data_IF_893786997748
#
_entry.id   IF_893786997748
#
_cell.length_a   1.000
_cell.length_b   1.000
_cell.length_c   1.000
_cell.angle_alpha   90.00
_cell.angle_beta   90.00
_cell.angle_gamma   90.00
#
_symmetry.space_group_name_H-M   'P 1'
#
loop_
_entity.id
_entity.type
_entity.pdbx_description
1 polymer ?
#
# COMPACT_ATOMS: atom_id res chain seq x y z
N UNK A 1 -32.77 8.56 61.49
CA UNK A 1 -33.00 9.59 60.31
C UNK A 1 -31.52 9.45 59.33
N UNK A 2 -31.84 8.75 58.23
CA UNK A 2 -31.19 8.12 56.90
C UNK A 2 -30.70 9.08 55.84
N UNK A 3 -29.54 9.11 55.48
CA UNK A 3 -29.13 9.90 54.69
C UNK A 3 -28.27 9.03 54.16
N UNK A 4 -28.71 8.86 52.29
CA UNK A 4 -28.64 7.52 51.55
C UNK A 4 -27.72 8.84 50.96
N UNK A 5 -26.21 8.05 50.41
CA UNK A 5 -25.47 8.67 49.23
C UNK A 5 -25.48 7.71 48.55
N UNK A 6 -25.86 7.99 47.54
CA UNK A 6 -25.91 7.69 45.83
C UNK A 6 -24.78 8.00 45.40
N UNK A 7 -23.82 6.95 44.96
CA UNK A 7 -22.58 6.73 43.91
C UNK A 7 -23.23 6.96 42.78
N UNK A 8 -22.80 8.11 41.68
CA UNK A 8 -23.05 8.15 40.15
C UNK A 8 -22.72 6.66 39.63
N UNK A 9 -23.39 5.65 39.04
CA UNK A 9 -22.91 4.86 37.81
C UNK A 9 -21.98 5.60 36.95
N UNK A 10 -20.88 5.35 36.65
CA UNK A 10 -19.81 5.43 35.76
C UNK A 10 -20.43 4.56 34.48
N UNK A 11 -21.40 5.41 33.10
CA UNK A 11 -21.59 4.72 31.96
C UNK A 11 -20.31 4.20 31.55
N UNK A 12 -19.92 2.67 30.91
CA UNK A 12 -18.85 2.80 30.13
C UNK A 12 -19.14 3.14 28.60
N UNK A 13 -18.41 4.36 27.84
CA UNK A 13 -18.67 4.41 26.73
C UNK A 13 -18.36 3.21 25.94
N UNK A 14 -19.06 2.42 25.15
CA UNK A 14 -18.33 2.04 24.31
C UNK A 14 -17.44 2.68 22.91
N UNK A 15 -16.74 2.79 23.10
CA UNK A 15 -16.32 3.54 21.25
C UNK A 15 -16.67 2.23 20.39
N UNK A 16 -17.43 2.33 19.86
CA UNK A 16 -17.82 1.67 18.69
C UNK A 16 -16.98 2.59 17.49
N UNK A 17 -15.82 2.04 17.36
CA UNK A 17 -14.97 3.18 16.15
C UNK A 17 -15.59 2.28 14.82
N UNK A 18 -15.88 3.20 14.17
CA UNK A 18 -16.82 3.32 13.25
C UNK A 18 -15.80 3.35 12.31
N UNK A 19 -15.95 2.24 10.80
CA UNK A 19 -14.80 2.14 10.11
C UNK A 19 -14.74 3.50 9.30
N UNK A 20 -14.05 3.73 8.30
CA UNK A 20 -13.63 5.13 7.39
C UNK A 20 -15.09 5.59 7.07
N UNK A 21 -16.17 6.17 6.89
CA UNK A 21 -17.00 6.44 5.75
C UNK A 21 -16.54 6.71 4.60
N UNK A 22 -17.30 5.57 4.10
CA UNK A 22 -16.82 5.05 2.54
C UNK A 22 -17.65 6.29 1.92
N UNK A 23 -17.36 6.85 0.47
CA UNK A 23 -17.66 7.99 0.05
C UNK A 23 -18.62 7.25 -0.96
N UNK A 24 -19.76 7.59 -0.86
CA UNK A 24 -21.02 7.19 -1.89
C UNK A 24 -20.49 7.46 -3.61
N UNK A 25 -20.61 6.94 -4.48
CA UNK A 25 -19.71 6.14 -5.98
C UNK A 25 -20.69 7.22 -6.79
N UNK A 26 -21.24 8.46 -5.76
CA UNK A 26 -20.96 10.26 -6.41
C UNK A 26 -19.94 11.06 -6.31
N UNK A 27 -19.95 11.71 -7.41
CA UNK A 27 -19.10 12.60 -7.05
C UNK A 27 -18.06 13.29 -5.92
N UNK A 28 -17.23 12.76 -5.42
CA UNK A 28 -16.66 12.95 -4.07
C UNK A 28 -15.69 14.48 -4.30
N UNK A 29 -15.56 14.61 -3.26
CA UNK A 29 -13.97 16.14 -3.07
C UNK A 29 -12.89 15.79 -2.54
N UNK A 30 -12.20 16.53 -2.60
CA UNK A 30 -10.75 16.24 -2.17
C UNK A 30 -10.34 17.72 -2.27
N UNK A 31 -9.24 17.80 -0.59
CA UNK A 31 -8.68 19.34 -0.58
C UNK A 31 -7.15 19.12 -1.11
N UNK A 32 -6.42 19.85 -1.90
CA UNK A 32 -4.95 19.99 -2.00
C UNK A 32 -4.74 21.39 -1.00
N UNK A 33 -3.33 20.92 -0.29
CA UNK A 33 -2.63 21.74 0.30
C UNK A 33 -1.76 21.94 -0.27
N UNK A 34 -1.30 22.93 -1.35
CA UNK A 34 -0.13 23.58 -1.46
C UNK A 34 1.02 24.15 -0.34
N UNK A 35 -0.07 24.93 0.32
CA UNK A 35 0.86 25.71 1.38
C UNK A 35 2.26 25.41 1.38
N UNK A 36 3.46 26.30 2.13
CA UNK A 36 4.74 26.13 2.33
C UNK A 36 5.03 27.07 2.96
N UNK A 37 5.45 27.18 4.49
CA UNK A 37 6.31 28.42 5.31
C UNK A 37 8.13 27.97 5.02
N UNK A 38 8.29 27.15 4.38
CA UNK A 38 9.83 26.56 4.19
C UNK A 38 10.08 26.84 2.63
N UNK A 39 10.58 26.13 2.26
CA UNK A 39 11.06 25.86 0.61
C UNK A 39 10.04 25.42 -0.15
N UNK A 40 9.78 26.25 -1.22
CA UNK A 40 8.72 25.77 -2.33
C UNK A 40 8.91 25.11 -3.34
N UNK A 41 8.93 23.43 -3.64
CA UNK A 41 8.98 22.46 -4.10
C UNK A 41 8.20 22.74 -5.47
N UNK A 42 9.24 23.05 -6.72
CA UNK A 42 8.52 23.53 -7.99
C UNK A 42 7.39 22.57 -8.58
N UNK A 43 7.55 21.35 -8.40
CA UNK A 43 6.44 20.27 -8.72
C UNK A 43 4.92 20.73 -8.28
N UNK A 44 4.89 21.03 -6.41
CA UNK A 44 3.96 21.44 -5.88
C UNK A 44 2.69 22.02 -6.96
N UNK A 45 2.60 22.73 -7.84
CA UNK A 45 2.04 23.40 -9.22
C UNK A 45 1.35 22.73 -10.04
N UNK A 46 2.54 21.46 -10.98
CA UNK A 46 2.35 20.31 -11.43
C UNK A 46 1.02 19.35 -10.68
N UNK A 47 1.46 19.20 -9.44
CA UNK A 47 0.78 18.02 -8.60
C UNK A 47 -0.41 18.43 -8.77
N UNK A 48 -0.96 19.77 -7.92
CA UNK A 48 -2.18 20.29 -7.91
C UNK A 48 -3.10 20.26 -9.31
N UNK A 49 -2.40 20.65 -10.10
CA UNK A 49 -2.82 20.51 -11.97
C UNK A 49 -3.36 19.05 -12.00
N UNK A 50 -2.37 18.57 -11.89
CA UNK A 50 -2.73 16.51 -11.99
C UNK A 50 -3.88 16.33 -11.66
N UNK A 51 -3.92 16.66 -10.48
CA UNK A 51 -5.04 16.25 -9.43
C UNK A 51 -6.38 16.34 -9.93
N UNK A 52 -6.76 17.79 -10.30
CA UNK A 52 -7.79 18.64 -11.03
C UNK A 52 -7.96 17.95 -12.19
N UNK A 53 -6.77 17.31 -12.72
CA UNK A 53 -7.25 16.93 -14.44
C UNK A 53 -7.95 15.37 -13.99
N UNK A 54 -7.22 14.74 -13.01
CA UNK A 54 -7.76 13.31 -12.74
C UNK A 54 -8.96 13.38 -12.07
N UNK A 55 -9.59 14.59 -10.92
CA UNK A 55 -10.60 14.71 -10.59
C UNK A 55 -11.99 14.85 -11.41
N UNK A 56 -11.29 15.64 -12.59
CA UNK A 56 -12.39 16.00 -14.27
C UNK A 56 -12.76 14.24 -14.69
N UNK A 57 -12.02 13.16 -14.68
CA UNK A 57 -11.61 12.15 -15.71
C UNK A 57 -11.98 11.28 -14.56
N UNK A 58 -12.36 11.04 -13.21
CA UNK A 58 -12.26 10.15 -12.33
C UNK A 58 -13.56 10.23 -11.36
N UNK A 59 -14.24 11.04 -11.76
CA UNK A 59 -15.28 12.03 -10.93
C UNK A 59 -15.01 12.22 -9.11
N UNK A 60 -14.35 13.07 -8.92
CA UNK A 60 -14.32 13.83 -7.72
C UNK A 60 -13.66 15.32 -8.40
N UNK A 61 -14.24 16.02 -7.42
CA UNK A 61 -13.74 17.76 -7.45
C UNK A 61 -12.43 18.48 -6.30
N UNK A 62 -12.04 19.47 -6.81
CA UNK A 62 -10.52 19.47 -5.95
C UNK A 62 -10.58 21.19 -5.49
N UNK A 63 -10.94 21.33 -4.26
CA UNK A 63 -10.75 22.71 -3.15
C UNK A 63 -8.76 22.72 -3.24
N UNK A 64 -8.36 24.18 -3.52
CA UNK A 64 -7.39 24.06 -3.12
C UNK A 64 -6.77 25.42 -2.10
N UNK A 65 -5.83 24.89 -1.22
CA UNK A 65 -5.50 25.35 -0.25
C UNK A 65 -3.95 25.80 -0.35
N UNK A 66 -3.20 26.98 -0.91
CA UNK A 66 -2.12 27.33 -1.74
C UNK A 66 -2.04 28.89 -1.49
N UNK A 67 -2.04 29.56 0.03
CA UNK A 67 -1.81 30.73 -0.05
C UNK A 67 -0.64 31.00 -0.53
N UNK A 68 -0.61 32.74 -0.97
CA UNK A 68 1.13 33.04 -0.90
C UNK A 68 1.02 33.31 -0.15
N UNK A 69 2.74 33.23 0.57
CA UNK A 69 3.43 34.11 1.71
C UNK A 69 4.88 34.76 2.04
N UNK A 70 5.02 35.41 1.90
CA UNK A 70 6.59 36.27 2.58
C UNK A 70 7.29 35.71 3.01
N UNK A 71 7.13 33.99 3.68
CA UNK A 71 8.44 33.30 4.76
C UNK A 71 9.39 33.32 4.27
N UNK A 72 10.49 34.58 4.17
CA UNK A 72 11.26 34.70 3.46
C UNK A 72 12.81 33.62 4.46
N UNK A 73 13.81 32.94 3.77
CA UNK A 73 14.99 32.11 4.49
C UNK A 73 15.79 32.04 3.45
N UNK A 74 16.89 30.89 3.63
CA UNK A 74 17.96 31.31 2.71
C UNK A 74 17.52 30.32 1.43
N UNK A 75 16.24 29.79 1.61
CA UNK A 75 15.65 29.20 0.34
C UNK A 75 14.93 30.37 -0.60
N UNK A 76 14.67 31.59 -0.18
CA UNK A 76 13.85 32.40 -0.98
C UNK A 76 13.00 33.68 -0.42
N UNK A 77 12.03 34.34 -0.97
CA UNK A 77 11.40 34.81 -0.23
C UNK A 77 9.67 34.48 -0.11
N UNK A 78 9.68 33.48 0.01
CA UNK A 78 8.52 33.18 0.47
C UNK A 78 7.83 32.19 -0.69
N UNK A 79 6.46 31.86 -0.90
CA UNK A 79 5.91 31.22 -1.80
C UNK A 79 4.63 31.81 -2.41
N UNK A 80 4.39 32.03 -3.86
CA UNK A 80 3.49 32.87 -4.39
C UNK A 80 2.14 32.10 -4.68
N UNK A 81 2.41 31.13 -3.94
CA UNK A 81 1.04 30.00 -3.89
C UNK A 81 0.47 29.88 -5.68
N UNK A 82 -0.94 29.51 -5.70
CA UNK A 82 -1.58 29.55 -6.69
C UNK A 82 -3.04 30.50 -6.35
N UNK A 83 -2.89 31.82 -6.82
CA UNK A 83 -3.91 32.39 -6.16
C UNK A 83 -5.27 32.93 -7.10
N UNK A 84 -5.11 31.90 -8.73
CA UNK A 84 -6.14 31.63 -9.23
C UNK A 84 -7.07 30.41 -8.53
N UNK A 85 -6.15 29.55 -7.90
CA UNK A 85 -6.75 28.15 -7.70
C UNK A 85 -7.55 28.27 -6.08
N UNK A 86 -6.62 28.88 -5.02
CA UNK A 86 -6.22 28.93 -3.82
C UNK A 86 -7.93 29.47 -2.84
N UNK A 87 -8.52 28.81 -2.22
CA UNK A 87 -9.21 29.14 -1.06
C UNK A 87 -9.09 30.58 -1.09
N UNK A 88 -10.02 31.39 -0.53
CA UNK A 88 -10.25 32.97 0.56
C UNK A 88 -9.40 32.72 1.57
N UNK A 89 -9.59 31.87 2.40
CA UNK A 89 -9.34 31.63 3.96
C UNK A 89 -9.22 30.10 4.12
N UNK A 90 -8.16 29.69 5.27
CA UNK A 90 -7.77 28.48 5.69
C UNK A 90 -9.21 27.30 5.85
N UNK A 91 -9.55 26.16 5.15
CA UNK A 91 -10.19 25.25 5.16
C UNK A 91 -10.19 24.69 6.77
N UNK A 92 -8.94 24.86 6.88
CA UNK A 92 -8.45 24.10 8.54
C UNK A 92 -9.96 24.75 9.84
N UNK A 93 -10.66 25.10 9.98
CA UNK A 93 -11.74 25.54 10.38
C UNK A 93 -12.21 24.89 11.99
N UNK A 94 -12.50 23.81 11.68
CA UNK A 94 -13.32 22.39 12.28
C UNK A 94 -13.14 21.13 11.58
N UNK A 95 -13.43 20.23 12.49
CA UNK A 95 -13.07 18.86 11.83
C UNK A 95 -14.71 18.48 10.78
N UNK A 96 -15.62 19.33 11.43
CA UNK A 96 -16.74 19.43 10.66
C UNK A 96 -16.48 20.15 9.21
N UNK A 97 -16.47 21.32 8.76
CA UNK A 97 -15.92 22.10 8.16
C UNK A 97 -15.42 20.96 7.17
N UNK A 98 -14.14 20.16 7.67
CA UNK A 98 -12.95 19.15 7.09
C UNK A 98 -13.87 17.95 6.50
N UNK A 99 -14.76 17.75 7.01
CA UNK A 99 -15.68 16.55 6.52
C UNK A 99 -16.45 16.41 5.39
N UNK A 100 -16.48 17.65 4.72
CA UNK A 100 -16.90 17.29 3.00
C UNK A 100 -15.81 16.98 1.84
N UNK A 101 -14.82 16.84 2.61
CA UNK A 101 -13.33 16.29 1.89
C UNK A 101 -13.06 14.41 2.39
N UNK A 102 -13.32 13.79 1.41
CA UNK A 102 -13.21 12.70 1.35
C UNK A 102 -11.73 11.93 1.70
N UNK A 103 -10.54 13.31 1.20
CA UNK A 103 -8.97 12.96 1.36
C UNK A 103 -8.95 14.11 1.54
N UNK A 104 -7.89 14.68 2.12
CA UNK A 104 -6.73 15.50 2.25
C UNK A 104 -5.80 15.45 1.60
N UNK A 105 -4.62 15.83 0.60
CA UNK A 105 -3.50 15.83 0.25
C UNK A 105 -2.56 16.89 0.34
N UNK A 106 -1.46 16.71 1.15
CA UNK A 106 -0.52 17.75 1.25
C UNK A 106 0.89 17.30 0.32
N UNK A 107 0.92 18.60 -0.33
CA UNK A 107 1.08 18.38 -1.96
C UNK A 107 3.12 18.84 -1.36
N UNK A 108 3.68 18.18 -0.67
CA UNK A 108 4.81 18.36 -0.31
C UNK A 108 5.20 20.00 0.31
N UNK A 109 4.57 19.94 1.28
CA UNK A 109 4.60 20.98 2.46
C UNK A 109 5.94 21.51 2.98
N UNK A 110 6.46 22.53 3.32
CA UNK A 110 7.78 22.25 4.16
C UNK A 110 7.71 23.82 5.65
N UNK A 111 8.09 23.47 6.33
CA UNK A 111 7.32 24.59 7.54
C UNK A 111 8.79 24.72 8.10
N UNK A 112 10.22 24.56 7.72
CA UNK A 112 11.09 24.50 8.25
C UNK A 112 11.57 24.21 9.56
N UNK A 113 10.61 23.55 10.41
CA UNK A 113 10.22 22.94 11.60
C UNK A 113 11.82 21.65 12.20
N UNK A 114 12.03 21.56 11.35
CA UNK A 114 13.22 20.54 11.13
C UNK A 114 14.24 20.88 12.46
N UNK A 115 14.43 22.12 12.80
CA UNK A 115 15.44 22.33 13.84
C UNK A 115 14.84 21.74 15.47
N UNK A 116 13.75 21.32 15.11
CA UNK A 116 12.98 20.72 16.16
C UNK A 116 12.81 21.97 17.58
N UNK A 117 12.93 22.80 16.94
CA UNK A 117 12.75 24.20 17.82
C UNK A 117 11.13 24.43 18.10
N UNK A 118 10.65 24.46 19.22
CA UNK A 118 8.75 24.31 19.27
C UNK A 118 8.14 26.42 19.11
N UNK A 119 9.49 27.49 18.86
CA UNK A 119 9.21 28.63 18.68
C UNK A 119 9.01 28.44 17.70
N UNK A 120 9.20 27.71 16.24
CA UNK A 120 9.30 27.96 14.86
C UNK A 120 8.13 27.72 14.70
N UNK A 121 7.65 28.73 13.84
CA UNK A 121 5.99 28.34 13.64
C UNK A 121 5.85 27.36 12.25
N UNK A 122 4.66 26.88 12.56
CA UNK A 122 4.46 25.29 12.30
C UNK A 122 3.16 25.69 10.69
N UNK A 123 3.03 24.75 10.01
CA UNK A 123 2.66 24.56 8.84
C UNK A 123 0.55 24.89 9.39
N UNK A 124 0.20 24.31 10.46
CA UNK A 124 -1.16 24.59 10.76
C UNK A 124 -0.86 24.66 12.37
N UNK A 125 -1.49 25.51 12.59
CA UNK A 125 -1.35 26.51 14.03
C UNK A 125 -2.50 25.44 14.70
N UNK A 126 -2.39 25.45 16.22
CA UNK A 126 -3.32 25.29 17.51
C UNK A 126 -4.64 24.50 16.67
N UNK A 127 -5.26 25.54 16.31
CA UNK A 127 -6.56 25.49 16.29
C UNK A 127 -6.94 24.75 14.59
N UNK A 128 -6.06 24.47 13.68
CA UNK A 128 -5.91 24.12 12.77
C UNK A 128 -5.46 22.89 12.58
N UNK A 129 -4.18 22.33 13.58
CA UNK A 129 -3.81 20.76 13.84
C UNK A 129 -5.14 20.28 14.56
N UNK A 130 -5.47 20.76 15.39
CA UNK A 130 -6.96 20.17 16.21
C UNK A 130 -7.78 19.96 15.59
N UNK A 131 -8.16 20.74 14.19
CA UNK A 131 -9.59 20.65 13.18
C UNK A 131 -9.12 19.40 12.75
N UNK A 132 -7.67 19.22 11.63
CA UNK A 132 -6.98 18.13 11.13
C UNK A 132 -7.04 17.05 12.32
N UNK A 133 -6.87 16.82 13.32
CA UNK A 133 -6.81 15.88 14.21
C UNK A 133 -8.59 15.32 14.28
N UNK A 134 -9.27 16.11 14.88
CA UNK A 134 -10.77 15.86 14.69
C UNK A 134 -11.20 15.61 13.57
N UNK A 135 -10.66 16.04 12.17
CA UNK A 135 -10.91 15.04 10.77
C UNK A 135 -10.23 13.43 10.76
N UNK A 136 -9.28 13.47 10.74
CA UNK A 136 -8.67 12.30 10.84
C UNK A 136 -9.52 11.38 11.94
N UNK A 137 -9.69 11.45 13.14
CA UNK A 137 -9.76 11.08 13.89
C UNK A 137 -12.12 10.84 13.44
N UNK A 138 -12.32 11.85 12.33
CA UNK A 138 -14.12 11.15 12.08
C UNK A 138 -13.58 10.33 10.75
N UNK A 139 -12.30 9.87 10.52
CA UNK A 139 -12.32 8.81 9.33
C UNK A 139 -11.86 9.54 7.87
N UNK A 140 -11.63 10.89 7.95
CA UNK A 140 -10.89 11.26 6.62
C UNK A 140 -9.84 10.83 6.50
N UNK A 141 -9.42 10.81 5.10
CA UNK A 141 -8.49 10.24 4.17
C UNK A 141 -7.32 11.29 4.49
N UNK A 142 -5.92 10.91 4.54
CA UNK A 142 -4.68 12.19 4.58
C UNK A 142 -4.07 10.85 3.44
N UNK A 143 -3.04 11.95 2.45
CA UNK A 143 -2.11 11.36 1.30
C UNK A 143 -0.96 12.31 1.61
N UNK A 144 0.11 12.08 2.07
CA UNK A 144 1.44 12.90 2.32
C UNK A 144 2.17 12.36 0.83
N UNK A 145 2.53 13.72 0.35
CA UNK A 145 3.18 13.59 -1.27
C UNK A 145 5.08 14.05 -0.67
N UNK A 146 5.83 13.39 -1.14
CA UNK A 146 7.36 14.15 -0.74
C UNK A 146 8.02 14.34 0.31
N UNK A 147 7.61 15.40 -0.22
CA UNK A 147 8.16 16.72 1.80
C UNK A 147 7.19 16.79 2.91
N UNK A 148 6.10 15.83 2.78
CA UNK A 148 4.75 15.94 3.54
C UNK A 148 5.69 15.60 5.09
N UNK A 149 6.68 14.42 4.81
CA UNK A 149 7.84 14.13 5.95
C UNK A 149 8.57 15.06 6.51
N UNK A 150 8.63 16.01 5.99
CA UNK A 150 9.74 17.59 5.69
C UNK A 150 9.02 18.94 6.85
N UNK A 151 7.44 18.05 7.77
CA UNK A 151 6.67 19.25 7.74
C UNK A 151 6.59 19.11 9.17
N UNK A 152 6.19 19.73 10.07
CA UNK A 152 5.56 20.08 11.26
C UNK A 152 6.39 18.91 12.30
N UNK A 153 7.90 18.95 12.10
CA UNK A 153 8.90 17.87 12.75
C UNK A 153 8.42 18.23 14.41
N UNK A 154 8.36 19.33 14.83
CA UNK A 154 7.71 19.18 16.38
C UNK A 154 6.63 18.76 17.16
N UNK A 155 5.83 18.07 15.94
CA UNK A 155 4.18 17.36 16.35
C UNK A 155 4.31 15.80 15.90
N UNK A 156 4.88 15.59 17.08
CA UNK A 156 4.76 13.98 16.79
C UNK A 156 3.97 13.38 16.36
N UNK A 157 2.35 13.77 16.97
CA UNK A 157 0.92 13.21 16.63
C UNK A 157 1.24 13.13 14.41
N UNK A 158 1.86 14.42 14.19
CA UNK A 158 1.59 14.04 12.69
C UNK A 158 2.55 13.84 11.74
N UNK A 159 3.83 13.32 12.39
CA UNK A 159 4.97 12.40 11.79
C UNK A 159 4.36 11.12 12.69
N UNK A 160 3.54 10.47 13.36
CA UNK A 160 2.75 9.56 13.36
C UNK A 160 1.91 8.71 12.11
N UNK A 161 0.94 10.15 11.96
CA UNK A 161 0.01 10.12 10.67
C UNK A 161 0.92 9.97 9.49
N UNK A 162 2.07 10.58 9.02
CA UNK A 162 2.49 10.82 7.95
C UNK A 162 3.61 9.48 7.17
N UNK A 163 3.76 8.51 9.14
CA UNK A 163 4.67 7.08 8.42
C UNK A 163 5.34 6.63 10.12
N UNK A 164 4.55 6.70 10.69
CA UNK A 164 4.90 6.05 12.02
C UNK A 164 5.89 6.54 12.65
N UNK A 165 6.20 8.12 12.48
CA UNK A 165 6.88 8.76 13.42
C UNK A 165 8.81 9.03 12.56
N UNK A 166 8.56 8.35 11.21
CA UNK A 166 9.78 8.83 10.30
C UNK A 166 9.31 10.33 9.57
N UNK A 167 10.49 10.66 10.08
CA UNK A 167 10.67 11.80 8.96
C UNK A 167 11.97 12.11 8.30
N UNK A 168 11.65 13.19 7.64
CA UNK A 168 12.95 13.42 6.61
C UNK A 168 13.78 13.79 7.60
N UNK A 169 15.09 13.60 6.84
CA UNK A 169 16.58 13.85 7.58
C UNK A 169 17.26 14.85 6.08
N UNK A 170 17.90 13.53 5.41
CA UNK A 170 18.20 14.25 4.33
C UNK A 170 18.19 13.79 2.94
N UNK A 171 18.03 13.47 1.50
CA UNK A 171 18.23 12.91 0.33
C UNK A 171 19.80 13.44 -0.09
N UNK A 172 20.10 12.57 -1.24
CA UNK A 172 21.17 12.32 -2.22
C UNK A 172 21.07 13.68 -3.39
N UNK A 173 22.04 13.94 -4.07
CA UNK A 173 21.51 14.45 -5.67
C UNK A 173 20.49 13.50 -6.16
N UNK A 174 19.70 14.26 -7.18
CA UNK A 174 18.93 13.56 -7.78
C UNK A 174 19.24 12.49 -8.92
N UNK A 175 18.61 11.57 -9.04
CA UNK A 175 19.38 10.24 -9.35
C UNK A 175 18.98 9.18 -9.65
N UNK A 176 19.26 8.19 -10.63
CA UNK A 176 17.82 7.03 -11.25
C UNK A 176 17.77 5.96 -9.83
N UNK A 177 17.29 5.25 -9.06
CA UNK A 177 17.22 4.30 -8.12
C UNK A 177 16.02 3.36 -8.59
N UNK A 178 15.98 1.67 -8.23
CA UNK A 178 15.16 0.98 -8.33
C UNK A 178 14.15 1.16 -7.06
N UNK A 179 12.71 0.99 -7.51
CA UNK A 179 11.50 0.87 -6.74
C UNK A 179 11.59 -0.95 -6.55
N UNK A 180 10.79 -1.42 -5.65
CA UNK A 180 10.53 -2.64 -5.78
C UNK A 180 9.15 -2.50 -5.18
N UNK A 181 8.10 -3.38 -5.65
CA UNK A 181 6.43 -3.36 -5.59
C UNK A 181 6.47 -4.41 -4.74
N UNK A 182 7.05 -4.26 -3.10
CA UNK A 182 5.83 -5.17 -1.45
C UNK A 182 4.71 -5.36 -1.22
N UNK A 183 3.57 -4.44 -1.98
CA UNK A 183 2.13 -4.72 -1.79
C UNK A 183 1.92 -4.88 -3.19
N UNK A 184 1.71 -6.12 -3.72
CA UNK A 184 1.04 -6.05 -5.27
C UNK A 184 -0.02 -6.24 -5.11
N UNK A 185 -0.61 -6.53 -4.34
CA UNK A 185 -2.02 -6.25 -4.28
C UNK A 185 -3.17 -5.32 -3.96
N UNK A 186 -2.50 -4.05 -3.22
CA UNK A 186 -2.68 -2.73 -2.79
C UNK A 186 -2.98 -1.87 -4.31
N UNK A 187 -4.89 -1.25 -3.96
CA UNK A 187 -4.65 -0.80 -5.43
C UNK A 187 -3.90 0.47 -5.99
N UNK A 188 -3.27 1.32 -5.23
CA UNK A 188 -1.55 1.83 -5.90
C UNK A 188 -0.89 1.44 -6.64
N UNK A 189 -0.47 0.12 -5.88
CA UNK A 189 0.41 -0.77 -6.45
C UNK A 189 0.38 -1.85 -7.49
N UNK A 190 -1.21 -2.07 -7.91
CA UNK A 190 -1.76 -3.63 -8.42
C UNK A 190 -1.17 -3.34 -10.16
N UNK A 191 -1.12 -1.97 -10.70
CA UNK A 191 -0.67 -1.60 -11.92
C UNK A 191 0.57 -1.67 -12.21
N UNK A 192 1.37 -1.72 -11.18
CA UNK A 192 2.45 -1.07 -11.10
C UNK A 192 3.54 -2.43 -11.40
N UNK A 193 4.58 -2.48 -12.28
CA UNK A 193 5.66 -3.57 -12.62
C UNK A 193 6.36 -3.71 -10.74
N UNK A 194 6.86 -4.96 -10.56
CA UNK A 194 7.55 -5.28 -9.79
C UNK A 194 8.78 -4.79 -9.28
N UNK A 195 9.15 -4.20 -10.57
CA UNK A 195 10.70 -3.87 -10.79
C UNK A 195 10.27 -2.06 -11.16
N UNK A 196 10.36 -0.86 -10.70
CA UNK A 196 10.30 0.13 -11.27
C UNK A 196 11.34 0.93 -11.08
N UNK A 197 11.78 1.61 -12.53
CA UNK A 197 13.20 2.47 -12.46
C UNK A 197 12.54 3.47 -12.57
N UNK A 198 12.99 4.56 -11.68
CA UNK A 198 12.93 6.13 -11.75
C UNK A 198 13.78 6.68 -11.71
N UNK A 199 14.45 8.54 -11.96
CA UNK A 199 14.64 9.59 -11.36
C UNK A 199 14.02 10.25 -10.82
N UNK A 200 14.39 10.67 -9.61
CA UNK A 200 13.90 11.67 -8.26
C UNK A 200 14.80 11.82 -7.26
N UNK A 201 14.88 12.58 -6.46
CA UNK A 201 14.97 12.81 -5.17
C UNK A 201 14.74 11.71 -3.89
N UNK A 202 15.57 11.21 -3.31
CA UNK A 202 15.32 9.86 -2.74
C UNK A 202 15.37 10.20 -1.41
N UNK A 203 14.80 10.42 -0.51
CA UNK A 203 14.39 10.63 0.74
C UNK A 203 14.28 9.79 1.75
N UNK A 204 15.58 9.75 2.85
CA UNK A 204 16.22 9.60 3.74
C UNK A 204 15.45 9.88 5.26
N UNK A 205 15.36 8.35 5.67
CA UNK A 205 14.44 8.83 7.23
C UNK A 205 14.99 9.11 8.56
N UNK A 206 14.41 9.48 9.14
CA UNK A 206 15.09 9.36 10.88
C UNK A 206 15.14 8.01 11.59
N UNK A 207 14.35 7.37 10.97
CA UNK A 207 13.80 5.78 11.49
C UNK A 207 12.96 5.08 10.61
N UNK A 208 12.94 4.04 10.22
CA UNK A 208 12.61 2.82 9.45
C UNK A 208 11.17 2.84 9.26
N UNK A 209 9.79 3.08 8.79
CA UNK A 209 8.82 3.06 9.23
C UNK A 209 8.33 2.06 9.22
N UNK A 210 8.32 0.45 8.94
CA UNK A 210 8.07 -0.75 8.23
C UNK A 210 7.63 -1.16 9.56
N UNK A 211 8.44 -0.86 10.73
CA UNK A 211 7.15 -1.40 12.13
C UNK A 211 6.29 -0.99 12.63
N UNK A 212 5.24 0.24 12.15
CA UNK A 212 4.15 0.75 12.43
C UNK A 212 3.28 1.09 10.87
N UNK A 213 3.51 0.80 9.88
CA UNK A 213 3.05 0.96 8.37
C UNK A 213 3.19 -0.61 7.58
N UNK A 214 2.38 -0.53 6.59
CA UNK A 214 2.02 -0.74 6.18
C UNK A 214 2.88 -0.81 4.90
N UNK A 215 3.67 -1.14 4.31
CA UNK A 215 5.06 -0.77 2.96
C UNK A 215 4.51 -1.26 1.78
N UNK A 216 4.57 0.01 0.76
CA UNK A 216 3.85 -0.24 -0.66
C UNK A 216 4.95 -0.62 -1.42
N UNK A 217 6.11 -0.04 -1.29
CA UNK A 217 7.20 0.14 -2.50
C UNK A 217 8.43 1.00 -1.31
N UNK A 218 9.85 -0.14 -1.76
CA UNK A 218 10.89 0.27 -1.42
C UNK A 218 12.14 0.55 -2.28
N UNK A 219 12.83 1.51 -1.93
CA UNK A 219 14.17 1.82 -2.69
C UNK A 219 15.33 0.59 -2.53
N UNK A 220 16.12 0.05 -3.41
CA UNK A 220 16.88 -0.38 -3.93
C UNK A 220 18.60 0.12 -3.80
N UNK A 221 18.87 0.31 -2.54
CA UNK A 221 20.16 1.26 -2.42
C UNK A 221 21.47 0.80 -2.84
N UNK A 222 21.38 -0.70 -3.91
CA UNK A 222 22.48 -0.83 -4.36
C UNK A 222 22.34 -0.73 -5.97
N UNK A 223 21.39 0.80 -6.36
CA UNK A 223 21.60 0.84 -7.73
C UNK A 223 21.54 2.27 -7.82
N UNK A 224 21.70 2.88 -6.59
CA UNK A 224 22.30 4.43 -6.36
C UNK A 224 23.07 4.82 -5.11
N UNK A 225 23.52 6.04 -4.75
CA UNK A 225 24.34 6.38 -4.24
C UNK A 225 23.52 7.00 -3.01
N UNK A 226 23.07 6.69 -2.03
CA UNK A 226 22.08 7.19 -0.98
C UNK A 226 22.35 8.17 0.19
N UNK A 227 24.00 8.77 -0.25
CA UNK A 227 24.72 9.85 0.23
C UNK A 227 24.48 9.75 1.90
N UNK A 228 24.03 11.08 2.89
CA UNK A 228 23.99 10.59 4.30
C UNK A 228 22.84 10.02 4.79
N UNK A 229 22.90 9.77 5.43
CA UNK A 229 21.18 8.98 6.63
C UNK A 229 20.70 7.66 5.54
N UNK A 230 21.81 7.09 4.94
CA UNK A 230 21.04 5.67 3.85
C UNK A 230 20.53 4.75 5.12
N UNK A 231 19.41 4.22 4.64
CA UNK A 231 18.97 3.28 4.96
C UNK A 231 18.98 2.17 5.44
N UNK A 232 19.46 1.87 4.39
CA UNK A 232 20.05 0.62 3.87
C UNK A 232 20.03 -0.72 3.50
N UNK A 233 19.41 -1.80 3.78
CA UNK A 233 18.90 -2.91 2.82
C UNK A 233 17.35 -2.90 2.90
N UNK A 234 16.56 -1.93 3.54
CA UNK A 234 15.34 -2.07 4.02
C UNK A 234 15.01 -0.12 4.05
N UNK A 235 14.43 0.15 3.00
CA UNK A 235 14.38 1.44 2.93
C UNK A 235 12.67 1.51 1.49
N UNK A 236 11.98 1.73 2.69
CA UNK A 236 10.43 1.94 2.35
C UNK A 236 10.23 3.74 1.99
N UNK A 237 9.58 3.47 0.86
CA UNK A 237 9.57 4.83 0.30
C UNK A 237 8.35 5.26 0.01
N UNK A 238 7.05 4.21 -0.32
CA UNK A 238 5.86 4.28 -0.15
C UNK A 238 5.43 3.37 0.49
N UNK A 239 4.16 3.82 1.69
CA UNK A 239 3.30 3.57 2.08
C UNK A 239 1.90 3.62 2.83
N UNK A 240 1.23 2.84 3.32
CA UNK A 240 -0.10 3.38 3.78
C UNK A 240 -0.17 2.50 5.61
N UNK A 241 -1.44 3.32 6.01
CA UNK A 241 -2.04 2.99 7.29
C UNK A 241 -3.14 3.10 7.81
N UNK A 242 -3.79 2.64 8.99
CA UNK A 242 -4.76 3.12 9.36
C UNK A 242 -4.57 3.41 10.75
N UNK A 243 -4.75 5.09 10.78
CA UNK A 243 -4.68 5.45 12.03
C UNK A 243 -5.50 6.70 12.69
N UNK A 244 -5.91 6.46 13.70
CA UNK A 244 -6.79 6.95 14.49
C UNK A 244 -8.19 6.88 14.14
N UNK A 245 -8.58 6.42 12.79
CA UNK A 245 -9.75 6.14 12.68
C UNK A 245 -10.03 6.35 10.77
N UNK A 246 -8.54 7.38 10.66
CA UNK A 246 -8.41 7.45 8.77
C UNK A 246 -7.49 6.48 8.56
N UNK A 247 -7.41 6.94 7.15
CA UNK A 247 -6.74 5.79 6.06
C UNK A 247 -5.62 7.12 5.76
N UNK A 248 -4.22 6.35 5.78
CA UNK A 248 -3.12 7.38 5.95
C UNK A 248 -2.15 6.92 4.15
N UNK A 249 -1.99 7.43 3.54
CA UNK A 249 -1.34 7.14 2.77
C UNK A 249 -0.29 8.21 2.14
N UNK A 250 1.13 7.75 1.71
CA UNK A 250 2.37 8.41 1.79
C UNK A 250 3.14 7.75 0.60
N UNK A 251 4.00 8.77 -0.72
CA UNK A 251 4.98 8.43 -1.32
C UNK A 251 5.83 9.37 -1.42
N UNK A 252 6.90 9.11 -1.10
CA UNK A 252 8.21 9.73 -0.91
C UNK A 252 8.66 10.50 -2.23
N UNK A 253 8.65 9.57 -3.35
CA UNK A 253 8.95 10.39 -4.90
C UNK A 253 7.89 11.14 -5.19
N UNK A 254 8.16 11.78 -6.55
CA UNK A 254 7.50 12.70 -7.10
C UNK A 254 8.00 14.35 -7.19
N UNK A 255 9.23 14.46 -6.90
CA UNK A 255 10.13 15.78 -6.69
C UNK A 255 10.20 16.61 -7.96
N UNK A 256 10.20 15.62 -8.68
CA UNK A 256 10.59 15.66 -10.72
C UNK A 256 9.21 16.24 -10.86
N UNK A 257 9.13 17.40 -11.85
CA UNK A 257 7.88 17.89 -12.57
C UNK A 257 7.45 16.63 -13.46
N UNK A 258 8.58 16.27 -14.55
CA UNK A 258 7.95 14.86 -14.82
C UNK A 258 7.34 13.87 -14.46
N UNK A 259 7.19 13.60 -13.09
CA UNK A 259 6.26 12.35 -12.85
C UNK A 259 5.07 13.06 -12.83
N UNK A 260 4.76 14.18 -12.83
CA UNK A 260 3.34 14.48 -12.59
C UNK A 260 2.75 14.58 -14.36
N UNK A 261 3.70 13.86 -15.46
CA UNK A 261 3.06 13.72 -16.18
C UNK A 261 3.53 12.02 -17.01
N UNK A 262 4.16 11.54 -15.99
CA UNK A 262 4.08 9.76 -16.10
C UNK A 262 2.62 9.04 -15.78
N UNK A 263 1.89 8.68 -16.80
CA UNK A 263 0.93 7.61 -16.25
C UNK A 263 1.04 6.90 -15.15
N UNK A 264 1.88 6.18 -15.01
CA UNK A 264 2.07 5.08 -13.91
C UNK A 264 2.18 5.60 -12.68
N UNK A 265 2.94 6.62 -12.43
CA UNK A 265 3.11 7.61 -11.08
C UNK A 265 1.56 8.22 -11.34
N UNK A 266 1.44 8.86 -11.66
CA UNK A 266 -0.45 9.73 -12.10
C UNK A 266 -1.38 8.48 -11.44
N UNK A 267 -1.40 7.15 -12.08
CA UNK A 267 -2.02 6.49 -11.48
C UNK A 267 -1.88 6.32 -10.21
N UNK A 268 -0.59 5.82 -9.58
CA UNK A 268 0.16 5.43 -8.50
C UNK A 268 -0.60 6.32 -7.43
N UNK A 269 -0.71 7.64 -7.87
CA UNK A 269 -1.05 8.71 -7.07
C UNK A 269 -2.55 8.63 -7.07
N UNK A 270 -3.19 8.79 -8.26
CA UNK A 270 -4.85 8.35 -7.91
C UNK A 270 -5.19 7.66 -7.29
N UNK A 271 -5.18 6.34 -7.53
CA UNK A 271 -5.26 5.16 -6.37
C UNK A 271 -5.03 5.26 -4.71
N UNK A 272 -3.80 5.74 -4.85
CA UNK A 272 -4.04 6.12 -3.02
C UNK A 272 -4.75 7.43 -2.74
N UNK A 273 -5.19 8.04 -3.10
CA UNK A 273 -6.44 9.43 -3.10
C UNK A 273 -7.87 8.65 -3.03
N UNK A 274 -8.04 7.68 -4.11
CA UNK A 274 -9.05 6.80 -4.11
C UNK A 274 -9.16 5.82 -3.02
N UNK A 275 -8.31 5.57 -2.87
CA UNK A 275 -7.82 4.17 -1.37
C UNK A 275 -8.11 4.97 -0.16
N UNK A 276 -7.69 5.89 0.40
CA UNK A 276 -7.35 7.17 1.30
C UNK A 276 -9.20 7.76 1.53
N UNK A 277 -10.02 7.83 0.07
CA UNK A 277 -11.37 8.88 0.23
C UNK A 277 -12.32 7.28 0.65
N UNK A 278 -12.00 6.50 0.56
CA UNK A 278 -12.50 4.68 0.76
C UNK A 278 -13.41 4.79 -0.26
N UNK A 279 -13.02 4.86 -1.37
CA UNK A 279 -13.77 4.72 -3.21
C UNK A 279 -13.43 3.61 -3.35
N UNK A 280 -11.94 2.65 -3.40
CA UNK A 280 -11.51 1.95 -3.84
C UNK A 280 -10.67 1.11 -2.07
N UNK A 281 -10.86 -0.40 -2.27
CA UNK A 281 -10.25 -1.05 -0.83
C UNK A 281 -9.71 -2.33 -1.79
N UNK A 282 -8.21 -3.28 -1.03
CA UNK A 282 -7.76 -3.66 -1.23
C UNK A 282 -6.33 -3.76 -0.72
N UNK A 283 -5.32 -5.09 -1.25
CA UNK A 283 -4.00 -5.39 -0.28
C UNK A 283 -4.35 -5.38 1.36
N UNK A 284 -5.38 -6.25 1.72
CA UNK A 284 -5.32 -6.06 2.80
C UNK A 284 -5.47 -5.01 3.57
N UNK A 285 -5.78 -3.36 2.93
CA UNK A 285 -6.46 -2.39 3.63
C UNK A 285 -5.64 -2.24 4.49
N UNK A 286 -4.38 -2.34 4.47
CA UNK A 286 -3.05 -1.72 5.10
C UNK A 286 -3.39 -2.05 6.85
N UNK A 287 -3.94 -3.29 6.98
CA UNK A 287 -3.57 -3.26 8.05
C UNK A 287 -2.05 -4.22 8.66
N UNK A 288 -2.02 -4.04 9.46
CA UNK A 288 -0.53 -4.15 10.26
C UNK A 288 -0.75 -5.45 11.20
N UNK A 289 0.40 -6.00 11.32
CA UNK A 289 0.36 -7.03 12.98
C UNK A 289 -0.01 -6.48 13.91
N UNK A 290 1.00 -4.94 14.31
CA UNK A 290 0.96 -4.70 15.58
C UNK A 290 -0.96 -4.00 16.04
N UNK A 291 -1.30 -3.49 14.65
CA UNK A 291 -2.61 -3.26 14.76
C UNK A 291 -3.46 -4.58 15.30
N UNK A 292 -3.61 -5.38 14.80
CA UNK A 292 -4.03 -6.84 15.01
C UNK A 292 -3.75 -7.23 16.38
N UNK A 293 -2.73 -7.21 16.83
CA UNK A 293 -2.11 -7.40 18.22
C UNK A 293 -2.98 -6.88 19.18
N UNK A 294 -2.93 -5.43 19.04
CA UNK A 294 -3.85 -4.62 19.56
C UNK A 294 -5.24 -4.50 20.02
N UNK A 295 -5.93 -4.86 19.11
CA UNK A 295 -6.94 -5.36 19.36
C UNK A 295 -7.28 -7.18 20.09
N UNK A 296 -6.64 -7.74 19.85
CA UNK A 296 -6.23 -9.23 20.73
C UNK A 296 -6.30 -8.84 22.07
N UNK A 297 -5.11 -7.52 22.43
CA UNK A 297 -4.70 -7.04 23.75
C UNK A 297 -6.05 -6.20 24.51
N UNK A 298 -6.59 -5.93 23.80
CA UNK A 298 -7.92 -5.22 24.08
C UNK A 298 -8.96 -5.67 24.45
N UNK A 299 -9.55 -7.15 24.15
CA UNK A 299 -10.18 -8.17 24.37
C UNK A 299 -10.27 -8.60 25.85
N UNK A 300 -11.75 -8.16 26.11
CA UNK A 300 -12.46 -8.60 27.52
C UNK A 300 -11.92 -10.05 27.99
N UNK A 301 -11.13 -10.14 28.72
CA UNK A 301 -11.10 -11.80 28.44
C UNK A 301 -11.64 -12.06 29.90
N UNK A 302 -12.37 -11.44 30.66
CA UNK A 302 -12.76 -11.51 31.73
C UNK A 302 -13.47 -12.97 31.93
N UNK A 303 -14.39 -13.58 31.23
CA UNK A 303 -14.55 -14.79 30.91
C UNK A 303 -13.86 -16.33 30.67
N UNK A 304 -14.13 -17.30 31.11
CA UNK A 304 -13.06 -18.26 31.66
C UNK A 304 -12.93 -19.07 30.24
N UNK A 305 -11.85 -19.20 29.99
CA UNK A 305 -11.68 -19.14 28.36
C UNK A 305 -11.00 -18.40 27.48
N UNK A 306 -11.39 -17.50 26.88
CA UNK A 306 -11.31 -16.22 26.46
C UNK A 306 -9.37 -15.64 26.79
N UNK A 307 -8.91 -15.41 27.99
CA UNK A 307 -7.98 -15.34 27.96
C UNK A 307 -6.66 -16.53 27.51
N UNK A 308 -7.04 -18.10 27.25
CA UNK A 308 -6.74 -18.79 26.46
C UNK A 308 -6.68 -19.03 25.13
N UNK A 309 -7.74 -18.01 24.56
CA UNK A 309 -7.92 -18.19 23.22
C UNK A 309 -7.23 -16.82 22.64
N UNK A 310 -7.22 -15.94 22.95
CA UNK A 310 -6.74 -14.77 22.87
C UNK A 310 -5.19 -14.71 22.75
N UNK A 311 -4.86 -15.97 24.00
CA UNK A 311 -2.88 -16.12 23.98
C UNK A 311 -2.73 -17.04 23.15
N UNK A 312 -3.58 -18.21 22.72
CA UNK A 312 -3.43 -18.90 21.48
C UNK A 312 -3.11 -18.27 20.00
N UNK A 313 -3.93 -17.01 20.11
CA UNK A 313 -4.67 -15.84 18.77
C UNK A 313 -3.02 -15.13 19.05
N UNK A 314 -2.55 -14.52 19.50
CA UNK A 314 -1.48 -13.67 19.88
C UNK A 314 -0.48 -14.46 19.32
N UNK A 315 -0.21 -15.76 19.79
CA UNK A 315 0.84 -16.90 19.04
C UNK A 315 1.08 -17.31 18.07
N UNK A 316 0.19 -17.52 17.30
CA UNK A 316 -0.34 -17.66 15.57
C UNK A 316 0.17 -15.77 14.94
N UNK A 317 -0.71 -14.99 15.58
CA UNK A 317 -0.16 -13.84 15.59
C UNK A 317 1.49 -13.45 15.26
N UNK A 318 2.16 -13.85 16.09
CA UNK A 318 3.28 -13.49 16.28
C UNK A 318 4.19 -14.66 14.91
N UNK A 319 3.80 -16.07 14.94
CA UNK A 319 4.17 -16.76 14.05
C UNK A 319 4.01 -16.59 12.80
N UNK A 320 2.95 -15.81 11.82
CA UNK A 320 2.65 -15.31 11.10
C UNK A 320 3.53 -14.49 10.54
N UNK A 321 3.41 -13.17 11.52
CA UNK A 321 4.59 -12.08 11.69
C UNK A 321 5.75 -12.66 11.01
N UNK A 322 6.58 -13.65 11.70
CA UNK A 322 7.79 -14.36 11.78
C UNK A 322 8.11 -15.08 10.63
N UNK A 323 6.74 -15.84 9.95
CA UNK A 323 6.85 -16.12 8.53
C UNK A 323 7.02 -15.08 7.27
N UNK A 324 6.02 -14.26 7.35
CA UNK A 324 5.94 -12.77 6.75
C UNK A 324 7.36 -11.88 6.60
N UNK A 325 7.82 -11.82 7.92
CA UNK A 325 9.17 -11.84 8.17
C UNK A 325 10.26 -12.16 7.54
N UNK A 326 10.33 -13.43 7.08
CA UNK A 326 11.10 -14.66 6.72
C UNK A 326 10.94 -15.13 5.32
N UNK A 327 10.23 -13.97 4.69
CA UNK A 327 9.76 -13.89 3.28
C UNK A 327 8.51 -15.37 2.46
N UNK A 328 8.22 -15.88 3.69
CA UNK A 328 7.36 -17.04 4.02
C UNK A 328 5.62 -16.40 3.60
N UNK A 329 5.46 -15.83 3.01
CA UNK A 329 4.04 -15.86 3.00
C UNK A 329 2.58 -16.54 3.12
N UNK A 330 3.13 -17.99 2.36
CA UNK A 330 2.63 -19.08 2.20
C UNK A 330 2.17 -19.69 3.77
N UNK A 331 3.25 -19.50 4.59
CA UNK A 331 2.96 -20.00 5.96
C UNK A 331 2.23 -18.98 6.93
N UNK A 332 2.50 -17.63 6.47
CA UNK A 332 1.75 -16.70 7.35
C UNK A 332 0.24 -16.67 6.59
N UNK A 333 -0.33 -17.23 5.76
CA UNK A 333 -1.58 -17.74 5.45
C UNK A 333 -2.37 -18.73 6.07
N UNK A 334 -1.46 -19.97 5.92
CA UNK A 334 -1.53 -20.87 7.42
C UNK A 334 -1.98 -20.73 8.27
N UNK A 335 -1.00 -20.02 8.90
CA UNK A 335 -0.99 -19.87 10.23
C UNK A 335 -2.19 -18.74 10.65
N UNK A 336 -2.39 -17.60 9.79
CA UNK A 336 -3.75 -16.49 10.33
C UNK A 336 -4.83 -17.33 9.73
N UNK A 337 -4.88 -17.88 9.26
CA UNK A 337 -6.31 -18.95 9.10
C UNK A 337 -6.40 -19.91 10.64
N UNK A 338 -5.13 -20.63 11.13
CA UNK A 338 -5.51 -21.03 12.42
C UNK A 338 -6.36 -19.79 13.38
N UNK A 339 -5.16 -18.69 13.24
CA UNK A 339 -5.95 -17.55 14.51
C UNK A 339 -7.25 -17.23 14.21
N UNK A 340 -7.56 -16.81 12.48
CA UNK A 340 -9.21 -16.54 12.33
C UNK A 340 -10.70 -17.42 12.81
N UNK A 341 -9.79 -19.07 12.70
CA UNK A 341 -11.21 -19.67 13.25
C UNK A 341 -10.78 -19.73 14.45
N UNK A 342 -9.95 -18.94 15.37
CA UNK A 342 -10.32 -19.31 16.77
C UNK A 342 -11.23 -17.75 17.07
N UNK A 343 -11.26 -16.60 16.56
CA UNK A 343 -11.74 -15.78 16.82
C UNK A 343 -13.60 -16.26 17.16
N UNK A 344 -13.91 -17.28 16.39
CA UNK A 344 -15.47 -17.43 16.77
C UNK A 344 -15.59 -18.01 18.06
N UNK A 345 -14.65 -18.66 18.68
CA UNK A 345 -14.45 -19.05 19.78
C UNK A 345 -14.48 -18.09 21.05
N UNK A 346 -14.06 -17.10 20.76
CA UNK A 346 -14.17 -15.90 21.98
C UNK A 346 -15.74 -16.08 22.54
N UNK A 347 -15.64 -15.61 23.72
CA UNK A 347 -17.06 -14.78 24.22
C UNK A 347 -17.30 -13.58 24.40
N UNK A 348 -16.39 -12.62 23.62
CA UNK A 348 -16.34 -11.48 23.15
C UNK A 348 -17.53 -10.70 22.91
N UNK A 349 -17.38 -9.47 22.88
CA UNK A 349 -18.54 -8.37 22.01
C UNK A 349 -18.83 -9.16 20.69
N UNK A 350 -20.10 -9.17 20.17
CA UNK A 350 -19.84 -9.07 18.55
C UNK A 350 -19.26 -8.71 17.55
N UNK A 351 -19.59 -7.60 18.09
CA UNK A 351 -18.40 -6.37 17.30
C UNK A 351 -17.21 -6.30 17.52
N UNK A 352 -16.68 -6.71 18.63
CA UNK A 352 -15.00 -6.31 18.80
C UNK A 352 -14.42 -7.82 18.28
N UNK A 353 -15.37 -9.14 18.24
CA UNK A 353 -15.32 -10.32 17.11
C UNK A 353 -15.25 -10.17 15.92
N UNK A 354 -16.06 -9.52 15.33
CA UNK A 354 -16.27 -9.17 14.23
C UNK A 354 -14.91 -7.89 13.51
N UNK A 355 -14.72 -7.26 14.29
CA UNK A 355 -13.30 -6.16 14.35
C UNK A 355 -12.15 -7.56 14.18
N UNK A 356 -12.57 -8.11 14.89
CA UNK A 356 -10.40 -9.05 15.34
C UNK A 356 -10.76 -9.98 14.02
N UNK A 357 -12.22 -10.87 13.10
CA UNK A 357 -12.08 -11.54 12.53
C UNK A 357 -11.59 -10.34 11.24
N UNK A 358 -12.10 -9.48 11.00
CA UNK A 358 -11.94 -8.62 9.35
C UNK A 358 -10.63 -8.08 9.43
N UNK A 359 -10.14 -8.23 10.62
CA UNK A 359 -8.45 -7.11 10.56
C UNK A 359 -7.92 -8.79 10.56
N UNK A 360 -7.89 -10.13 11.17
CA UNK A 360 -7.42 -11.02 10.61
C UNK A 360 -7.21 -11.52 9.48
N UNK A 361 -8.51 -11.56 8.91
CA UNK A 361 -8.98 -11.84 7.46
C UNK A 361 -8.15 -10.64 6.07
N UNK A 362 -8.31 -9.59 6.46
CA UNK A 362 -6.90 -8.41 5.87
C UNK A 362 -5.72 -8.83 5.78
N UNK A 363 -5.36 -9.20 7.21
CA UNK A 363 -3.60 -9.60 7.00
C UNK A 363 -3.67 -11.20 5.86
N UNK A 364 -5.09 -11.81 5.70
CA UNK A 364 -5.04 -12.98 4.95
C UNK A 364 -4.84 -12.60 3.27
N UNK A 365 -5.65 -12.07 3.02
CA UNK A 365 -5.49 -11.10 1.85
C UNK A 365 -4.27 -10.84 1.55
N UNK A 366 -3.70 -9.89 2.44
CA UNK A 366 -2.23 -8.41 2.04
C UNK A 366 -1.27 -10.08 1.88
N UNK A 367 -1.58 -11.45 2.41
CA UNK A 367 -0.04 -12.23 2.52
C UNK A 367 -0.46 -13.62 1.32
N UNK A 368 -1.89 -13.58 0.76
CA UNK A 368 -2.07 -14.38 -0.19
C UNK A 368 -1.69 -13.62 -1.57
N UNK A 369 -1.78 -12.33 -1.46
CA UNK A 369 -1.43 -11.48 -2.69
C UNK A 369 0.14 -11.57 -2.60
N UNK A 370 1.22 -11.84 -1.71
CA UNK A 370 2.39 -12.31 -1.87
C UNK A 370 2.97 -13.84 -2.76
N UNK A 371 1.91 -14.76 -1.82
CA UNK A 371 1.69 -15.72 -2.37
C UNK A 371 1.76 -15.83 -3.66
N UNK A 372 0.44 -15.05 -4.30
CA UNK A 372 0.31 -15.37 -6.12
C UNK A 372 1.15 -14.29 -7.09
N UNK A 373 1.34 -13.31 -6.70
CA UNK A 373 3.24 -12.17 -7.05
C UNK A 373 4.35 -12.87 -6.33
N UNK A 374 4.56 -14.06 -5.71
CA UNK A 374 5.73 -14.58 -5.61
C UNK A 374 6.86 -14.40 -7.11
N UNK A 375 8.07 -14.49 -7.04
CA UNK A 375 8.55 -13.73 -8.46
C UNK A 375 8.35 -14.38 -9.60
N UNK A 376 7.36 -13.91 -10.29
CA UNK A 376 6.55 -14.91 -11.33
C UNK A 376 7.82 -14.80 -12.39
N UNK A 377 7.92 -15.91 -13.10
CA UNK A 377 8.80 -16.16 -14.08
C UNK A 377 7.97 -16.07 -15.29
N UNK A 378 8.56 -14.90 -15.66
CA UNK A 378 7.87 -13.81 -17.31
C UNK A 378 7.66 -14.98 -18.11
N UNK A 379 6.65 -15.86 -18.80
CA UNK A 379 6.33 -16.41 -19.29
C UNK A 379 4.85 -16.20 -20.43
N UNK A 380 5.22 -16.34 -21.52
CA UNK A 380 3.74 -16.60 -22.66
C UNK A 380 3.21 -18.14 -23.07
N UNK A 381 2.61 -18.84 -22.79
CA UNK A 381 2.18 -20.02 -22.52
C UNK A 381 1.16 -20.08 -23.62
N UNK A 382 0.26 -20.72 -24.79
CA UNK A 382 -0.62 -21.34 -25.40
C UNK A 382 -0.56 -22.58 -25.64
N UNK A 383 -1.79 -23.60 -25.26
CA UNK A 383 -2.08 -24.44 -25.76
C UNK A 383 -2.95 -24.90 -26.43
N UNK A 384 -2.92 -25.75 -27.71
CA UNK A 384 -4.12 -26.11 -28.75
C UNK A 384 -3.89 -27.28 -29.50
N UNK A 385 -5.13 -27.62 -29.95
CA UNK A 385 -5.25 -29.25 -30.69
C UNK A 385 -5.14 -28.58 -31.92
N UNK A 386 -3.67 -29.50 -32.95
CA UNK A 386 -3.55 -29.62 -34.33
C UNK A 386 -3.36 -30.81 -34.97
N UNK A 387 -4.14 -30.96 -36.18
CA UNK A 387 -4.62 -32.08 -36.85
C UNK A 387 -3.07 -32.16 -37.74
N UNK A 388 -2.45 -33.15 -37.75
CA UNK A 388 -1.77 -33.67 -38.28
C UNK A 388 -1.68 -35.14 -38.95
N UNK A 389 -1.65 -35.50 -40.29
CA UNK A 389 -2.18 -36.73 -40.78
C UNK A 389 -2.93 -37.87 -40.49
N UNK A 390 -4.27 -36.71 -40.14
CA UNK A 390 -5.73 -37.35 -39.89
C UNK A 390 -5.82 -37.82 -38.37
N UNK A 391 -4.39 -37.09 -37.31
CA UNK A 391 -5.11 -37.39 -35.81
C UNK A 391 -4.52 -36.13 -35.04
N UNK A 392 -5.16 -35.85 -34.24
CA UNK A 392 -4.78 -34.68 -33.34
C UNK A 392 -3.86 -34.53 -32.63
N UNK A 393 -3.14 -33.73 -31.99
CA UNK A 393 -1.98 -32.97 -31.50
C UNK A 393 -2.11 -32.27 -30.30
N UNK A 394 -1.86 -32.48 -29.14
CA UNK A 394 -1.96 -31.15 -28.27
C UNK A 394 -0.36 -30.66 -28.22
N UNK A 395 -0.71 -29.52 -29.10
CA UNK A 395 0.46 -28.64 -29.26
C UNK A 395 0.69 -27.35 -28.03
N UNK A 396 1.34 -27.60 -27.55
CA UNK A 396 2.17 -26.86 -26.22
C UNK A 396 3.55 -25.90 -26.64
N UNK A 397 2.78 -24.29 -26.52
CA UNK A 397 4.20 -23.31 -26.48
C UNK A 397 4.14 -22.64 -25.38
N UNK A 398 5.43 -22.58 -25.17
CA UNK A 398 5.87 -21.19 -23.60
C UNK A 398 6.80 -21.22 -24.69
N UNK A 399 6.67 -19.45 -24.44
CA UNK A 399 7.98 -18.64 -24.40
C UNK A 399 8.39 -17.62 -23.25
N UNK A 400 9.82 -18.15 -23.07
CA UNK A 400 10.58 -17.40 -21.76
C UNK A 400 10.72 -15.82 -22.27
N UNK A 401 9.36 -15.25 -21.41
CA UNK A 401 10.36 -13.88 -21.49
C UNK A 401 10.78 -13.28 -20.41
N UNK A 402 11.38 -13.78 -19.73
CA UNK A 402 11.74 -13.55 -18.02
C UNK A 402 13.03 -13.20 -19.16
N UNK A 403 14.32 -12.58 -17.77
CA UNK A 403 15.74 -11.98 -18.19
C UNK A 403 16.86 -12.90 -17.66
N UNK A 404 16.12 -14.18 -17.19
CA UNK A 404 16.99 -15.78 -16.92
C UNK A 404 16.75 -16.88 -17.33
N UNK A 405 17.59 -17.76 -17.98
CA UNK A 405 17.04 -19.34 -18.26
C UNK A 405 16.25 -19.74 -17.38
N UNK A 406 15.03 -20.28 -17.92
CA UNK A 406 14.19 -21.22 -17.60
C UNK A 406 14.35 -22.55 -17.75
N UNK A 407 14.23 -23.48 -16.58
CA UNK A 407 13.42 -24.79 -17.12
C UNK A 407 12.33 -25.21 -17.04
N UNK A 408 11.65 -25.88 -18.14
CA UNK A 408 9.93 -25.78 -18.65
C UNK A 408 9.90 -27.38 -18.67
N UNK A 409 8.52 -27.65 -18.01
CA UNK A 409 8.19 -29.00 -17.72
C UNK A 409 6.64 -28.96 -18.48
N UNK A 410 6.55 -29.38 -19.52
CA UNK A 410 5.39 -29.57 -20.22
C UNK A 410 4.62 -30.62 -19.85
N UNK A 411 2.99 -31.16 -19.05
CA UNK A 411 2.81 -32.34 -18.93
C UNK A 411 1.26 -31.60 -19.40
N UNK A 412 0.87 -33.19 -20.16
CA UNK A 412 -0.58 -33.40 -20.90
C UNK A 412 -1.08 -34.91 -20.03
N UNK A 413 -2.54 -35.00 -20.52
CA UNK A 413 -2.91 -36.18 -20.48
C UNK A 413 -2.15 -37.60 -21.18
N UNK A 414 -1.28 -36.48 -22.18
CA UNK A 414 -0.85 -37.66 -23.49
C UNK A 414 0.91 -38.03 -23.31
N UNK A 415 1.18 -37.30 -22.63
CA UNK A 415 2.49 -37.35 -22.30
C UNK A 415 3.19 -35.81 -21.29
N UNK A 416 4.34 -36.12 -20.98
CA UNK A 416 5.31 -34.87 -20.52
C UNK A 416 6.47 -34.79 -21.40
N UNK A 417 7.03 -33.68 -21.41
CA UNK A 417 8.48 -33.42 -21.72
C UNK A 417 9.22 -32.02 -21.04
N UNK A 418 10.23 -31.89 -21.14
CA UNK A 418 11.51 -31.27 -20.29
C UNK A 418 11.72 -30.48 -21.12
N UNK A 419 12.24 -29.00 -20.98
CA UNK A 419 13.48 -28.59 -21.27
C UNK A 419 14.19 -27.68 -20.51
N UNK A 420 15.67 -27.78 -20.68
CA UNK A 420 16.53 -27.33 -19.60
C UNK A 420 16.97 -25.67 -20.20
N UNK A 421 17.31 -24.95 -19.66
CA UNK A 421 17.88 -23.48 -19.34
C UNK A 421 17.36 -22.83 -20.83
N UNK A 422 15.87 -23.02 -20.94
CA UNK A 422 15.19 -22.28 -21.94
C UNK A 422 15.54 -20.58 -21.93
N UNK A 423 16.73 -20.28 -22.62
CA UNK A 423 16.93 -18.87 -22.38
C UNK A 423 15.96 -17.41 -23.17
N UNK A 424 16.27 -16.66 -22.06
CA UNK A 424 15.27 -15.69 -22.64
C UNK A 424 15.18 -15.19 -23.82
N UNK A 425 13.66 -15.17 -24.44
CA UNK A 425 13.52 -14.80 -25.83
C UNK A 425 13.24 -16.12 -26.74
N UNK A 426 13.53 -17.41 -26.23
CA UNK A 426 13.76 -18.35 -26.78
C UNK A 426 11.87 -19.17 -26.07
N UNK A 427 11.98 -20.13 -26.89
CA UNK A 427 10.47 -20.83 -26.83
C UNK A 427 10.91 -22.78 -26.29
N UNK A 428 10.36 -23.43 -25.42
CA UNK A 428 9.89 -24.82 -25.51
C UNK A 428 8.96 -24.96 -26.35
N UNK A 429 8.60 -26.19 -27.23
CA UNK A 429 7.93 -26.16 -28.13
C UNK A 429 7.44 -27.85 -28.18
N UNK A 430 6.42 -28.85 -27.84
CA UNK A 430 5.61 -30.23 -27.63
C UNK A 430 4.57 -30.16 -28.58
N UNK A 431 4.72 -31.21 -29.49
CA UNK A 431 3.27 -31.72 -29.89
C UNK A 431 3.02 -33.10 -29.57
N UNK A 432 2.69 -33.00 -28.66
CA UNK A 432 1.86 -34.59 -27.87
C UNK A 432 0.38 -35.36 -28.76
N UNK A 433 1.31 -36.46 -28.96
CA UNK A 433 0.06 -37.54 -29.94
C UNK A 433 -0.85 -37.45 -29.45
N UNK A 434 -1.84 -37.61 -29.31
CA UNK A 434 -3.37 -38.04 -28.43
C UNK A 434 -3.43 -39.47 -29.00
N UNK A 435 -3.16 -39.85 -30.67
CA UNK A 435 -3.91 -40.82 -31.28
C UNK A 435 -4.97 -40.89 -31.75
N UNK A 436 -5.85 -39.83 -31.02
CA UNK A 436 -7.39 -39.79 -31.44
C UNK A 436 -7.41 -39.32 -32.81
N UNK A 437 -8.79 -39.03 -33.53
CA UNK A 437 -9.07 -38.70 -34.74
C UNK A 437 -9.83 -37.30 -33.91
N UNK A 438 -10.63 -37.42 -33.08
CA UNK A 438 -11.14 -36.17 -32.13
C UNK A 438 -10.45 -36.18 -30.20
N UNK A 439 -10.40 -35.61 -30.16
CA UNK A 439 -9.26 -35.63 -28.83
C UNK A 439 -10.65 -34.91 -27.73
N UNK A 440 -10.65 -34.94 -26.88
CA UNK A 440 -11.71 -34.18 -25.67
C UNK A 440 -11.05 -32.71 -25.48
N UNK A 441 -11.65 -31.93 -25.10
CA UNK A 441 -11.19 -30.61 -24.04
C UNK A 441 -10.05 -31.28 -23.58
N UNK A 442 -9.39 -30.18 -22.68
CA UNK A 442 -8.52 -30.51 -21.49
C UNK A 442 -7.29 -29.70 -21.44
N UNK A 443 -6.81 -30.00 -20.19
CA UNK A 443 -5.48 -29.03 -19.48
C UNK A 443 -4.25 -29.42 -19.86
N UNK A 444 -3.14 -28.51 -20.06
CA UNK A 444 -1.89 -28.37 -19.77
C UNK A 444 -1.10 -28.45 -18.50
N UNK A 445 -0.75 -28.45 -17.85
CA UNK A 445 0.24 -28.03 -17.08
C UNK A 445 1.50 -27.69 -17.27
N UNK A 446 1.86 -26.31 -17.12
CA UNK A 446 3.35 -26.00 -17.59
C UNK A 446 3.91 -25.61 -16.55
N UNK A 447 4.86 -26.17 -15.76
CA UNK A 447 5.93 -25.84 -14.84
C UNK A 447 6.89 -25.59 -15.17
N UNK A 448 7.44 -24.34 -14.59
CA UNK A 448 8.55 -23.29 -14.95
C UNK A 448 9.75 -22.98 -13.35
N UNK A 449 11.19 -23.56 -13.31
CA UNK A 449 12.04 -23.61 -12.25
C UNK A 449 13.03 -22.36 -12.71
N UNK A 450 13.21 -21.43 -11.73
CA UNK A 450 14.82 -20.38 -12.35
C UNK A 450 15.29 -19.86 -11.10
N UNK A 451 16.58 -20.07 -11.07
CA UNK A 451 17.14 -19.57 -9.95
C UNK A 451 17.54 -17.89 -9.92
N UNK A 452 16.79 -17.31 -8.97
CA UNK A 452 16.98 -16.02 -8.53
C UNK A 452 17.77 -15.69 -6.81
N UNK A 453 18.36 -14.53 -6.90
CA UNK A 453 19.47 -14.68 -5.78
C UNK A 453 19.55 -15.32 -4.69
N UNK A 454 19.98 -16.67 -5.12
CA UNK A 454 20.33 -18.22 -4.90
C UNK A 454 19.09 -18.62 -4.37
N UNK A 455 18.19 -18.51 -4.49
CA UNK A 455 16.93 -19.48 -4.44
C UNK A 455 15.92 -20.33 -5.60
N UNK A 456 15.70 -21.39 -5.68
CA UNK A 456 15.02 -22.21 -6.56
C UNK A 456 13.26 -21.25 -6.64
N UNK A 457 13.06 -20.44 -7.92
CA UNK A 457 11.46 -20.28 -7.93
C UNK A 457 11.09 -21.36 -8.54
N UNK A 458 9.68 -21.72 -8.32
CA UNK A 458 8.91 -22.76 -9.38
C UNK A 458 7.62 -21.87 -9.47
N UNK A 459 7.05 -22.52 -10.62
CA UNK A 459 6.21 -21.22 -11.70
C UNK A 459 4.94 -22.68 -11.92
N UNK A 460 3.78 -22.52 -11.39
CA UNK A 460 2.77 -23.54 -12.40
C UNK A 460 1.62 -23.13 -13.17
N UNK A 461 1.68 -22.98 -14.49
CA UNK A 461 0.51 -22.36 -15.66
C UNK A 461 -0.32 -23.47 -15.73
N UNK A 462 -1.59 -23.43 -15.57
CA UNK A 462 -2.70 -24.04 -16.33
C UNK A 462 -3.26 -24.22 -17.14
N UNK A 463 -3.44 -24.14 -18.42
CA UNK A 463 -3.58 -23.55 -19.69
C UNK A 463 -4.75 -24.65 -20.12
N UNK A 464 -5.61 -24.26 -20.60
CA UNK A 464 -6.81 -25.33 -21.34
C UNK A 464 -6.93 -25.43 -23.19
N UNK A 465 -7.10 -26.79 -23.20
CA UNK A 465 -7.05 -26.52 -25.07
C UNK A 465 -8.89 -27.07 -25.32
N UNK A 466 -9.19 -26.52 -26.01
CA UNK A 466 -10.73 -26.95 -26.38
C UNK A 466 -10.73 -28.12 -27.21
N UNK A 467 -11.73 -28.86 -27.17
CA UNK A 467 -12.02 -30.24 -27.83
C UNK A 467 -12.48 -29.77 -28.80
N UNK A 468 -13.17 -31.41 -29.79
CA UNK A 468 -13.11 -30.99 -31.15
C UNK A 468 -14.51 -31.55 -31.01
N UNK A 469 -15.60 -32.01 -30.09
CA UNK A 469 -16.60 -32.84 -29.78
C UNK A 469 -17.83 -32.39 -30.71
#
# INVERSE_FOLDING_TARGET
MAATVALPLAGGATLVAAGPAAADEEDYKILVVGETLGFRHSHIDDTTRALVALGADNGFTVDVWDPPNDSAGWWGSGSPGQPDLTMASTPFTSAEDLSQYATIVFASPVDNTNSLNPATPRLLDDAELAAFQGYIRGGGGFVGLHAATDTMHTVPWYSELTGGGARFVAHPAQQTATMRVESPAHPSTAHLPAVWERFDEWYNYTTNPREDVHVLLTLDESTYSPGNGAMGEDHPIAWCQNFEGGRSWYEGAGHTDASWTDPLFLEHVLKGVEWTAGVVEGGGNCVTFPEVDALVAGLNTAAVGDGVIAGAISSLLGSARSAADSDDPATAVQVLGGARSLVDHLSAAAGDREQLASKIDDLVVWQSALVDDGPAIDLAAEAELRTMGGKQYVAVRVLNEDDTPVDITLATPYGSKEYADVAPGKNAYQAFATRLVEAPAGEVTVTATTERDGETVTEEIVLAYDGTA
#
